data_IF_063875253411
#
_entry.id   IF_063875253411
#
_cell.length_a   1.000
_cell.length_b   1.000
_cell.length_c   1.000
_cell.angle_alpha   90.00
_cell.angle_beta   90.00
_cell.angle_gamma   90.00
#
_symmetry.space_group_name_H-M   'P 1'
#
loop_
_entity.id
_entity.type
_entity.pdbx_description
1 polymer ?
#
# COMPACT_ATOMS: atom_id res chain seq x y z
N UNK A 1 -4.43 21.82 7.92
CA UNK A 1 -4.71 20.61 8.30
C UNK A 1 -5.38 20.60 7.13
N UNK A 2 -4.96 18.92 6.14
CA UNK A 2 -5.08 18.83 4.65
C UNK A 2 -6.96 18.62 4.83
N UNK A 3 -7.30 18.51 3.67
CA UNK A 3 -8.94 18.10 3.57
C UNK A 3 -8.58 17.29 2.66
N UNK A 4 -9.37 15.60 2.98
CA UNK A 4 -9.39 14.78 1.66
C UNK A 4 -10.64 14.36 1.30
N UNK A 5 -10.90 14.06 0.47
CA UNK A 5 -12.13 13.49 -0.34
C UNK A 5 -12.17 11.62 0.85
N UNK A 6 -13.29 11.92 1.41
CA UNK A 6 -13.91 10.50 2.40
C UNK A 6 -15.02 10.39 2.07
N UNK A 7 -15.66 9.07 1.29
CA UNK A 7 -16.95 9.08 1.03
C UNK A 7 -17.54 10.01 -0.13
N UNK A 8 -17.13 10.52 -0.43
CA UNK A 8 -17.76 12.21 -1.12
C UNK A 8 -17.43 12.78 -0.66
N UNK A 9 -17.45 13.53 1.22
CA UNK A 9 -17.15 14.87 1.14
C UNK A 9 -15.85 14.90 1.57
N UNK A 10 -15.55 15.86 1.30
CA UNK A 10 -14.14 16.65 2.26
C UNK A 10 -14.01 16.87 3.52
N UNK A 11 -13.56 16.04 3.96
CA UNK A 11 -13.10 16.19 5.81
C UNK A 11 -11.47 16.53 5.98
N UNK A 12 -11.71 17.11 7.39
CA UNK A 12 -10.04 17.75 7.91
C UNK A 12 -9.41 16.13 8.12
N UNK A 13 -7.91 16.59 7.90
CA UNK A 13 -7.12 15.77 7.97
C UNK A 13 -5.84 16.12 9.04
N UNK A 14 -5.04 15.27 9.65
CA UNK A 14 -3.54 15.37 10.19
C UNK A 14 -2.78 14.27 9.33
N UNK A 15 -2.17 14.88 8.64
CA UNK A 15 -0.82 13.96 8.59
C UNK A 15 0.50 13.25 9.51
N UNK A 16 0.58 11.73 9.74
CA UNK A 16 1.33 11.34 11.22
C UNK A 16 2.41 10.92 10.78
N UNK A 17 3.68 11.79 10.94
CA UNK A 17 4.48 11.03 11.25
C UNK A 17 4.80 9.71 11.87
N UNK A 18 5.54 8.79 10.83
CA UNK A 18 5.57 7.46 11.43
C UNK A 18 7.39 6.92 10.98
N UNK A 19 7.60 6.10 11.69
CA UNK A 19 8.67 5.22 11.60
C UNK A 19 8.25 4.09 10.94
N UNK A 20 8.97 3.72 9.93
CA UNK A 20 8.84 2.20 9.29
C UNK A 20 8.88 1.06 9.93
N UNK A 21 8.58 0.20 10.80
CA UNK A 21 8.97 -0.97 11.75
C UNK A 21 9.30 -1.78 10.98
N UNK A 22 8.65 -2.43 9.93
CA UNK A 22 9.21 -3.39 9.04
C UNK A 22 7.98 -3.35 7.68
N UNK A 23 8.59 -3.71 6.58
CA UNK A 23 8.39 -3.12 5.38
C UNK A 23 9.25 -4.56 4.43
N UNK A 24 8.53 -5.81 4.33
CA UNK A 24 9.35 -6.73 3.31
C UNK A 24 8.68 -6.94 1.87
N UNK A 25 9.17 -7.75 1.49
CA UNK A 25 8.59 -7.91 0.21
C UNK A 25 7.58 -9.42 0.36
N UNK A 26 6.65 -8.96 0.07
CA UNK A 26 5.53 -10.06 -0.11
C UNK A 26 5.58 -11.16 -1.53
N UNK A 27 5.84 -12.62 -1.44
CA UNK A 27 6.59 -13.32 -2.34
C UNK A 27 5.76 -14.73 -2.69
N UNK A 28 5.65 -15.06 -3.98
CA UNK A 28 4.50 -15.30 -4.45
C UNK A 28 5.32 -16.32 -5.63
N UNK A 29 5.09 -18.12 -5.66
CA UNK A 29 5.66 -18.77 -6.63
C UNK A 29 4.47 -19.16 -7.17
N UNK A 30 4.59 -19.36 -8.85
CA UNK A 30 3.40 -19.44 -9.47
C UNK A 30 3.59 -20.99 -9.64
N UNK A 31 2.48 -21.13 -10.49
CA UNK A 31 2.78 -22.71 -11.01
C UNK A 31 3.05 -22.92 -12.41
N UNK A 32 3.68 -21.44 -12.83
CA UNK A 32 4.78 -22.03 -14.38
C UNK A 32 5.91 -22.15 -13.96
N UNK A 33 6.18 -21.85 -12.36
CA UNK A 33 7.88 -21.43 -12.03
C UNK A 33 7.97 -20.18 -11.78
N UNK A 34 7.38 -19.25 -12.29
CA UNK A 34 7.48 -17.74 -12.38
C UNK A 34 7.81 -17.59 -10.69
N UNK A 35 7.98 -16.30 -10.13
CA UNK A 35 8.45 -15.97 -9.08
C UNK A 35 7.98 -14.55 -9.08
N UNK A 36 7.00 -14.08 -8.46
CA UNK A 36 6.05 -12.34 -8.55
C UNK A 36 7.06 -11.87 -6.88
N UNK A 37 7.47 -11.14 -6.90
CA UNK A 37 7.54 -10.12 -5.32
C UNK A 37 7.25 -9.05 -5.85
N UNK A 38 5.98 -8.93 -4.55
CA UNK A 38 5.62 -7.38 -4.59
C UNK A 38 5.75 -6.52 -3.19
N UNK A 39 6.01 -5.38 -3.15
CA UNK A 39 6.51 -4.62 -2.16
C UNK A 39 5.20 -3.62 -2.18
N UNK A 40 4.78 -3.11 -1.00
CA UNK A 40 4.50 -1.85 -0.96
C UNK A 40 4.81 -1.05 0.09
N UNK A 41 5.32 0.34 -0.69
CA UNK A 41 5.91 1.15 0.03
C UNK A 41 5.25 2.23 0.33
N UNK A 42 5.25 2.91 1.56
CA UNK A 42 4.63 3.57 2.27
C UNK A 42 4.93 5.05 2.32
N UNK A 43 4.23 6.08 1.70
CA UNK A 43 4.92 7.54 1.21
C UNK A 43 4.15 8.22 2.89
N UNK A 44 2.58 8.19 2.95
CA UNK A 44 1.95 9.11 3.68
C UNK A 44 1.14 8.28 4.17
N UNK A 45 0.78 8.88 5.89
CA UNK A 45 -0.47 8.61 6.68
C UNK A 45 -0.94 9.79 7.12
N UNK A 46 -2.58 9.97 6.63
CA UNK A 46 -3.04 11.43 6.96
C UNK A 46 -4.59 10.70 8.26
N UNK A 47 -4.43 10.64 9.22
CA UNK A 47 -5.79 10.26 10.19
C UNK A 47 -6.90 11.55 9.83
N UNK A 48 -8.09 10.68 9.61
CA UNK A 48 -9.27 11.69 9.42
C UNK A 48 -10.00 11.79 10.69
N UNK A 49 -9.78 13.28 10.88
CA UNK A 49 -10.57 13.71 12.31
C UNK A 49 -12.15 13.23 12.02
N UNK A 50 -12.19 12.86 13.48
CA UNK A 50 -13.67 12.73 13.52
C UNK A 50 -14.61 11.73 13.49
N UNK A 51 -13.71 10.79 12.63
CA UNK A 51 -13.99 9.19 12.01
C UNK A 51 -13.40 8.48 12.84
N UNK A 52 -13.86 7.13 12.76
CA UNK A 52 -13.68 6.02 14.09
C UNK A 52 -14.35 4.74 13.07
N UNK A 53 -13.82 4.30 13.13
CA UNK A 53 -14.16 2.40 12.53
C UNK A 53 -15.23 2.02 13.66
N UNK A 54 -15.95 0.54 13.68
CA UNK A 54 -16.76 -0.07 14.09
C UNK A 54 -16.61 -0.12 15.76
N UNK A 55 -15.12 -0.55 15.60
CA UNK A 55 -14.07 -0.64 17.08
C UNK A 55 -13.74 0.72 17.93
N UNK A 56 -13.94 1.83 17.11
CA UNK A 56 -13.68 2.93 17.85
C UNK A 56 -12.44 3.08 17.31
N UNK A 57 -11.62 2.43 16.44
CA UNK A 57 -10.05 2.57 16.00
C UNK A 57 -10.41 4.47 14.81
N UNK A 58 -9.58 5.19 14.93
CA UNK A 58 -9.27 6.42 14.54
C UNK A 58 -9.38 5.85 12.80
N UNK A 59 -10.03 6.20 11.94
CA UNK A 59 -9.79 6.17 10.30
C UNK A 59 -8.42 7.06 9.97
N UNK A 60 -8.10 6.24 9.09
CA UNK A 60 -6.95 6.51 8.44
C UNK A 60 -6.92 6.53 6.79
N UNK A 61 -6.25 7.52 6.00
CA UNK A 61 -5.85 7.46 4.96
C UNK A 61 -3.97 7.04 4.65
N UNK A 62 -3.96 5.99 3.77
CA UNK A 62 -2.71 6.05 3.86
C UNK A 62 -2.58 5.81 2.40
N UNK A 63 -1.44 6.92 1.65
CA UNK A 63 -0.68 6.40 0.25
C UNK A 63 0.68 5.72 0.30
N UNK A 64 0.44 5.14 -0.97
CA UNK A 64 1.56 4.20 -0.83
C UNK A 64 2.12 3.66 -2.56
N UNK A 65 3.01 3.19 -2.76
CA UNK A 65 3.04 2.85 -4.05
C UNK A 65 3.33 1.32 -4.25
N UNK A 66 3.46 0.35 -5.45
CA UNK A 66 3.50 -0.69 -5.05
C UNK A 66 4.93 -1.18 -5.64
N UNK A 67 5.96 -1.84 -5.61
CA UNK A 67 7.07 -1.99 -6.29
C UNK A 67 6.87 -3.47 -7.04
N UNK A 68 6.69 -3.64 -8.26
CA UNK A 68 6.98 -5.14 -8.77
C UNK A 68 7.93 -5.74 -9.32
N UNK A 69 8.74 -7.00 -8.96
CA UNK A 69 9.62 -7.41 -9.29
C UNK A 69 9.10 -8.77 -9.85
N UNK A 70 9.39 -9.21 -10.89
CA UNK A 70 8.73 -10.68 -11.70
C UNK A 70 10.09 -11.52 -12.26
N UNK A 71 10.10 -12.55 -11.86
CA UNK A 71 11.70 -14.06 -12.46
C UNK A 71 10.45 -14.63 -13.12
N UNK A 72 10.56 -14.79 -14.26
CA UNK A 72 10.18 -16.09 -15.69
C UNK A 72 10.74 -17.34 -15.95
N UNK A 73 10.56 -18.04 -15.76
CA UNK A 73 11.10 -19.26 -16.75
C UNK A 73 11.34 -18.39 -18.32
N UNK A 74 12.70 -19.57 -18.91
CA UNK A 74 13.23 -18.63 -19.63
C UNK A 74 12.33 -18.78 -21.31
N UNK A 75 11.16 -20.23 -21.16
CA UNK A 75 10.41 -20.49 -21.82
C UNK A 75 9.78 -19.42 -22.57
N UNK A 76 8.96 -18.56 -20.89
CA UNK A 76 8.18 -17.49 -21.13
C UNK A 76 8.53 -16.19 -21.45
N UNK A 77 9.98 -16.07 -21.53
CA UNK A 77 10.59 -14.97 -22.19
C UNK A 77 10.35 -14.93 -23.54
N UNK A 78 10.44 -13.61 -23.81
CA UNK A 78 10.19 -12.70 -25.42
C UNK A 78 11.58 -13.32 -25.91
N UNK A 79 11.81 -14.49 -27.03
CA UNK A 79 12.95 -14.21 -27.55
C UNK A 79 13.41 -12.77 -28.73
N UNK A 80 14.72 -13.20 -28.79
CA UNK A 80 15.27 -11.65 -29.22
C UNK A 80 14.37 -11.85 -30.66
#
# INVERSE_FOLDING_TARGET
>A
MPKVNFGGREVDATEIEFQTRREDWNEYQLMDGSVIKLKAVVSDILRIEGHYDNDGNPVYRVKSSSVLWVRSPDELKKKP
#
